data_IF_243438430907
#
_entry.id   IF_243438430907
#
_cell.length_a   1.000
_cell.length_b   1.000
_cell.length_c   1.000
_cell.angle_alpha   90.00
_cell.angle_beta   90.00
_cell.angle_gamma   90.00
#
_symmetry.space_group_name_H-M   'P 1'
#
loop_
_entity.id
_entity.type
_entity.pdbx_description
1 polymer ?
#
# COMPACT_ATOMS: atom_id res chain seq x y z
N UNK A 1 -29.49 -25.29 -9.85
CA UNK A 1 -28.49 -25.13 -10.99
C UNK A 1 -27.15 -25.38 -10.63
N UNK A 2 -26.77 -26.35 -11.64
CA UNK A 2 -24.96 -26.75 -11.35
C UNK A 2 -24.10 -25.82 -11.79
N UNK A 3 -23.10 -25.86 -11.02
CA UNK A 3 -21.68 -24.81 -10.86
C UNK A 3 -20.80 -25.35 -11.50
N UNK A 4 -20.14 -24.33 -12.42
CA UNK A 4 -18.97 -24.94 -12.97
C UNK A 4 -17.74 -24.60 -12.05
N UNK A 5 -16.64 -25.71 -11.59
CA UNK A 5 -15.55 -25.14 -10.98
C UNK A 5 -14.59 -24.90 -11.97
N UNK A 6 -14.02 -23.75 -12.38
CA UNK A 6 -12.61 -23.40 -13.02
C UNK A 6 -11.64 -23.99 -12.38
N UNK A 7 -10.99 -24.41 -13.64
CA UNK A 7 -9.64 -25.16 -13.78
C UNK A 7 -8.65 -24.59 -12.94
N UNK A 8 -7.06 -24.46 -12.76
CA UNK A 8 -6.26 -23.74 -11.91
C UNK A 8 -5.99 -22.98 -12.99
N UNK A 9 -5.64 -23.31 -14.20
CA UNK A 9 -5.40 -22.51 -15.81
C UNK A 9 -6.25 -21.39 -15.84
N UNK A 10 -7.34 -21.76 -15.91
CA UNK A 10 -7.91 -20.16 -16.11
C UNK A 10 -8.03 -19.42 -14.97
N UNK A 11 -7.96 -20.00 -13.86
CA UNK A 11 -7.26 -18.77 -12.55
C UNK A 11 -6.44 -18.13 -12.71
N UNK A 12 -5.26 -18.78 -13.27
CA UNK A 12 -3.82 -18.04 -13.81
C UNK A 12 -4.15 -17.16 -14.88
N UNK A 13 -4.93 -17.63 -16.36
CA UNK A 13 -5.09 -16.53 -17.20
C UNK A 13 -5.79 -15.45 -16.33
N UNK A 14 -7.04 -15.46 -15.55
CA UNK A 14 -7.89 -14.45 -15.00
C UNK A 14 -6.65 -13.59 -14.49
N UNK A 15 -5.63 -13.88 -13.01
CA UNK A 15 -4.66 -13.09 -12.98
C UNK A 15 -3.62 -12.51 -13.46
N UNK A 16 -2.93 -12.74 -14.84
CA UNK A 16 -2.40 -12.58 -15.63
C UNK A 16 -3.38 -11.85 -16.53
N UNK A 17 -4.15 -11.53 -17.10
CA UNK A 17 -5.22 -10.47 -17.72
C UNK A 17 -5.28 -9.37 -16.66
N UNK A 18 -5.61 -9.46 -15.06
CA UNK A 18 -5.89 -8.24 -13.99
C UNK A 18 -4.50 -7.39 -14.03
N UNK A 19 -3.56 -8.49 -14.11
CA UNK A 19 -2.06 -7.52 -14.28
C UNK A 19 -1.52 -6.74 -15.23
N UNK A 20 -2.14 -7.48 -16.55
CA UNK A 20 -1.86 -6.88 -17.41
C UNK A 20 -3.02 -5.44 -17.61
N UNK A 21 -4.10 -5.20 -17.27
CA UNK A 21 -4.75 -4.26 -17.16
C UNK A 21 -4.65 -3.33 -16.23
N UNK A 22 -3.83 -3.75 -15.02
CA UNK A 22 -2.91 -2.52 -14.54
C UNK A 22 -2.10 -2.17 -14.76
N UNK A 23 -1.21 -2.78 -15.98
CA UNK A 23 0.00 -2.09 -16.53
C UNK A 23 0.17 -1.11 -17.56
N UNK A 24 -1.34 -1.89 -18.47
CA UNK A 24 -2.58 -1.01 -19.16
C UNK A 24 -2.67 0.35 -18.88
N UNK A 25 -3.60 0.74 -17.85
CA UNK A 25 -3.97 1.73 -16.65
C UNK A 25 -2.44 2.49 -16.12
N UNK A 26 -1.51 1.75 -15.90
CA UNK A 26 -0.73 2.69 -15.80
C UNK A 26 0.19 3.24 -16.49
N UNK A 27 0.25 3.40 -17.37
CA UNK A 27 0.46 4.13 -19.01
C UNK A 27 0.16 4.98 -19.00
N UNK A 28 -2.00 5.32 -18.88
CA UNK A 28 -2.65 5.41 -19.61
C UNK A 28 -2.38 7.13 -18.38
N UNK A 29 -2.48 6.31 -16.91
CA UNK A 29 -2.14 7.22 -15.78
C UNK A 29 -0.94 8.00 -15.54
N UNK A 30 0.08 7.66 -16.00
CA UNK A 30 1.71 8.37 -16.31
C UNK A 30 1.93 9.46 -17.33
N UNK A 31 0.35 9.20 -18.43
CA UNK A 31 0.32 10.23 -19.64
C UNK A 31 -0.60 11.06 -19.11
N UNK A 32 -1.43 11.24 -17.91
CA UNK A 32 -1.67 12.16 -17.22
C UNK A 32 -3.10 11.97 -17.09
N UNK A 33 -3.53 10.86 -17.07
CA UNK A 33 -5.29 10.16 -16.97
C UNK A 33 -5.25 9.61 -15.50
N UNK A 34 -5.16 10.44 -14.24
CA UNK A 34 -5.26 10.08 -13.13
C UNK A 34 -6.64 9.36 -12.93
N UNK A 35 -7.50 9.86 -13.12
CA UNK A 35 -8.72 8.87 -13.36
C UNK A 35 -8.66 6.92 -13.66
N UNK A 36 -7.86 6.63 -14.18
CA UNK A 36 -7.05 5.11 -14.63
C UNK A 36 -6.77 4.60 -13.25
N UNK A 37 -6.42 5.82 -11.81
CA UNK A 37 -6.63 4.91 -10.61
C UNK A 37 -7.86 3.85 -10.49
N UNK A 38 -9.01 4.30 -11.00
CA UNK A 38 -10.18 3.59 -10.77
C UNK A 38 -9.97 2.04 -11.16
N UNK A 39 -9.62 2.26 -12.48
CA UNK A 39 -9.79 0.78 -13.13
C UNK A 39 -8.19 -0.06 -12.78
N UNK A 40 -6.95 0.84 -12.16
CA UNK A 40 -5.90 -0.08 -11.61
C UNK A 40 -7.07 -0.58 -10.14
N UNK A 41 -7.57 0.42 -9.40
CA UNK A 41 -8.29 -0.24 -7.97
C UNK A 41 -9.14 -0.96 -8.22
N UNK A 42 -9.89 -1.18 -9.03
CA UNK A 42 -10.96 -2.60 -9.39
C UNK A 42 -10.39 -3.73 -9.54
N UNK A 43 -9.02 -3.46 -10.63
CA UNK A 43 -8.17 -5.07 -10.92
C UNK A 43 -7.64 -5.32 -9.57
N UNK A 44 -6.82 -4.71 -8.56
CA UNK A 44 -6.09 -4.66 -7.53
C UNK A 44 -7.19 -5.34 -6.27
N UNK A 45 -8.56 -5.11 -6.48
CA UNK A 45 -9.42 -5.50 -5.83
C UNK A 45 -10.12 -6.99 -5.88
N UNK A 46 -9.93 -7.56 -7.30
CA UNK A 46 -9.87 -8.71 -7.77
C UNK A 46 -9.43 -9.62 -7.01
N UNK A 47 -7.55 -8.91 -7.54
CA UNK A 47 -6.40 -9.74 -7.00
C UNK A 47 -6.38 -10.13 -5.58
N UNK A 48 -6.86 -9.27 -4.57
CA UNK A 48 -6.37 -9.25 -3.69
C UNK A 48 -7.85 -9.33 -2.04
N UNK A 49 -8.78 -8.50 -2.83
CA UNK A 49 -9.97 -8.10 -1.56
C UNK A 49 -10.72 -9.52 -1.45
N UNK A 50 -10.68 -9.88 -0.29
CA UNK A 50 -11.89 -11.33 -0.01
C UNK A 50 -13.14 -10.74 0.61
N UNK A 51 -14.35 -11.61 0.87
CA UNK A 51 -15.20 -11.35 1.25
C UNK A 51 -15.63 -12.81 1.70
N UNK A 52 -16.51 -12.43 2.92
CA UNK A 52 -17.33 -13.88 3.09
C UNK A 52 -18.01 -15.31 1.45
N UNK A 53 -17.95 -14.05 0.96
CA UNK A 53 -18.90 -14.81 -0.47
C UNK A 53 -17.71 -15.07 -1.50
N UNK A 54 -16.30 -14.38 -1.52
CA UNK A 54 -15.54 -14.40 -2.40
C UNK A 54 -14.15 -14.47 -2.08
N UNK A 55 -13.71 -15.11 -2.53
CA UNK A 55 -12.16 -15.20 -2.21
C UNK A 55 -11.31 -14.43 -3.81
N UNK A 56 -10.35 -14.00 -3.21
CA UNK A 56 -9.23 -13.58 -4.23
C UNK A 56 -8.40 -14.26 -5.02
N UNK A 57 -8.01 -13.37 -6.61
CA UNK A 57 -7.42 -14.77 -6.93
C UNK A 57 -6.03 -15.48 -6.07
N UNK A 58 -5.37 -13.87 -5.75
CA UNK A 58 -4.36 -14.30 -5.13
C UNK A 58 -4.33 -15.20 -4.06
N UNK A 59 -5.07 -15.74 -2.89
CA UNK A 59 -5.67 -16.74 -2.29
C UNK A 59 -6.19 -18.06 -2.93
N UNK A 60 -6.64 -17.91 -4.33
CA UNK A 60 -7.40 -18.73 -5.38
C UNK A 60 -6.10 -19.75 -5.88
N UNK A 61 -5.05 -19.12 -6.12
CA UNK A 61 -3.97 -19.47 -6.60
C UNK A 61 -3.05 -19.52 -5.82
N UNK A 62 -2.69 -19.61 -4.22
CA UNK A 62 -1.87 -19.79 -3.17
C UNK A 62 -0.16 -19.30 -3.71
N UNK A 63 -0.30 -18.09 -4.65
CA UNK A 63 0.51 -17.38 -4.93
C UNK A 63 1.82 -17.44 -3.62
N UNK A 64 2.94 -17.84 -3.62
CA UNK A 64 4.01 -17.45 -2.75
C UNK A 64 4.79 -16.21 -2.95
N UNK A 65 4.09 -15.24 -2.98
CA UNK A 65 4.42 -13.83 -2.84
C UNK A 65 4.56 -12.73 -1.76
N UNK A 66 6.09 -12.06 -1.81
CA UNK A 66 6.70 -11.23 -1.17
C UNK A 66 6.51 -10.19 -1.72
N UNK A 67 5.69 -9.00 -0.68
CA UNK A 67 5.40 -7.73 -1.32
C UNK A 67 6.04 -6.66 -0.76
N UNK A 68 6.45 -5.73 -1.78
CA UNK A 68 7.36 -4.47 -1.67
C UNK A 68 6.67 -3.52 -1.23
N UNK A 69 6.88 -2.93 -0.23
CA UNK A 69 6.16 -1.54 0.31
C UNK A 69 7.65 -0.01 0.12
N UNK A 70 6.64 0.94 -0.49
CA UNK A 70 7.63 1.71 -0.64
C UNK A 70 7.66 2.56 0.56
N UNK A 71 6.85 2.35 1.69
CA UNK A 71 6.21 3.28 2.72
C UNK A 71 7.69 3.52 4.04
N UNK A 72 7.99 4.62 3.92
CA UNK A 72 8.88 4.74 5.03
C UNK A 72 8.77 4.23 6.36
N UNK A 73 9.77 4.46 7.39
CA UNK A 73 9.15 4.15 8.99
C UNK A 73 8.50 5.53 9.76
N UNK A 74 6.90 5.21 10.02
CA UNK A 74 5.98 6.08 10.28
C UNK A 74 6.18 5.75 11.76
N UNK A 75 5.90 7.25 12.20
CA UNK A 75 5.77 7.70 13.71
C UNK A 75 4.66 7.94 13.72
N UNK A 76 3.79 7.42 14.98
CA UNK A 76 2.18 8.22 15.20
C UNK A 76 2.29 9.54 16.26
N UNK A 77 3.42 9.95 16.41
CA UNK A 77 3.94 10.91 16.99
C UNK A 77 3.90 12.51 15.95
N UNK A 78 4.09 11.95 14.90
CA UNK A 78 4.36 13.19 13.83
C UNK A 78 3.32 14.24 13.91
N UNK A 79 3.89 15.41 14.62
CA UNK A 79 2.90 16.97 14.66
C UNK A 79 2.08 16.87 12.86
N UNK A 80 2.58 16.83 11.90
CA UNK A 80 1.71 17.29 10.89
C UNK A 80 1.45 15.70 10.13
N UNK A 81 0.49 16.00 9.30
CA UNK A 81 -0.66 14.39 8.72
C UNK A 81 0.78 13.58 7.90
N UNK A 82 0.53 12.68 7.69
CA UNK A 82 1.76 11.21 7.30
C UNK A 82 0.97 10.72 6.17
N UNK A 83 1.87 10.96 4.87
CA UNK A 83 1.32 10.06 3.74
C UNK A 83 2.95 9.36 3.66
N UNK A 84 2.73 7.75 3.50
CA UNK A 84 4.01 7.03 3.15
C UNK A 84 4.27 6.62 1.70
N UNK A 85 3.52 6.77 1.28
CA UNK A 85 3.86 6.52 -0.61
C UNK A 85 4.00 7.79 -1.21
N UNK A 86 3.59 8.85 -0.82
CA UNK A 86 3.55 9.90 -1.35
C UNK A 86 4.45 11.13 -1.18
N UNK A 87 5.22 11.83 -2.30
CA UNK A 87 6.00 13.16 -1.98
C UNK A 87 4.97 14.36 -2.70
N UNK A 88 5.38 15.62 -2.30
CA UNK A 88 4.58 16.63 -2.78
C UNK A 88 5.88 17.47 -4.10
N UNK A 89 5.72 17.52 -5.12
CA UNK A 89 5.80 18.06 -6.15
C UNK A 89 5.41 19.46 -6.04
N UNK A 90 6.24 20.89 -5.95
CA UNK A 90 6.26 22.19 -5.62
C UNK A 90 6.96 22.65 -6.55
N UNK A 91 6.35 23.87 -7.73
CA UNK A 91 7.54 24.53 -8.76
C UNK A 91 6.19 25.80 -8.42
N UNK A 92 6.79 26.65 -9.52
CA UNK A 92 6.38 28.21 -9.66
C UNK A 92 4.16 28.16 -10.05
N UNK A 93 4.38 26.73 -10.77
CA UNK A 93 2.88 26.63 -10.90
C UNK A 93 2.00 25.06 -10.33
N UNK A 94 2.88 24.21 -9.70
CA UNK A 94 2.70 23.40 -9.75
C UNK A 94 2.92 23.06 -8.07
N UNK A 95 1.68 22.39 -7.35
CA UNK A 95 1.24 21.78 -6.04
C UNK A 95 0.48 20.92 -6.28
N UNK A 96 0.96 19.57 -5.95
CA UNK A 96 0.65 18.65 -6.46
C UNK A 96 1.17 17.22 -5.57
N UNK A 97 0.24 15.90 -5.83
CA UNK A 97 1.17 14.61 -4.76
C UNK A 97 1.41 14.31 -6.09
N UNK A 98 3.24 13.47 -5.54
CA UNK A 98 2.96 12.47 -6.53
C UNK A 98 3.52 11.19 -6.27
N UNK A 99 3.41 9.78 -6.75
CA UNK A 99 3.51 8.74 -6.03
C UNK A 99 5.07 8.11 -6.11
N UNK A 100 5.27 8.06 -5.12
CA UNK A 100 6.68 7.35 -4.69
C UNK A 100 6.93 6.19 -5.72
N UNK A 101 7.68 5.96 -6.70
CA UNK A 101 7.99 5.34 -7.85
C UNK A 101 9.23 4.27 -7.88
N UNK A 102 10.16 5.52 -7.57
CA UNK A 102 11.65 4.41 -7.17
C UNK A 102 12.50 4.93 -6.04
N UNK A 103 12.79 3.80 -5.57
CA UNK A 103 14.50 4.21 -4.78
C UNK A 103 14.36 5.26 -3.62
N UNK A 104 12.98 5.00 -2.21
CA UNK A 104 13.35 5.64 -1.42
C UNK A 104 14.56 5.02 -0.61
N UNK A 105 15.27 5.41 0.08
CA UNK A 105 16.23 5.27 0.93
C UNK A 105 16.25 4.12 1.70
N UNK A 106 14.98 3.90 2.16
CA UNK A 106 15.14 2.63 2.76
C UNK A 106 13.50 2.10 2.45
N UNK A 107 13.26 0.21 1.69
CA UNK A 107 12.15 -0.25 1.49
C UNK A 107 12.32 -1.44 2.00
N UNK A 108 11.23 -1.96 2.20
CA UNK A 108 10.91 -3.34 3.04
C UNK A 108 10.40 -4.06 2.15
N UNK A 109 10.71 -5.70 1.95
CA UNK A 109 9.63 -6.61 1.65
C UNK A 109 9.00 -7.36 2.65
N UNK A 110 7.60 -7.74 2.38
CA UNK A 110 7.40 -8.32 3.71
C UNK A 110 5.53 -8.96 3.29
N UNK A 111 5.40 -9.64 4.10
CA UNK A 111 3.67 -10.60 3.98
C UNK A 111 2.90 -9.68 3.16
N UNK A 112 1.73 -10.43 2.37
CA UNK A 112 0.73 -10.12 2.08
C UNK A 112 0.16 -9.80 2.88
N UNK A 113 -0.70 -9.73 4.38
CA UNK A 113 -1.06 -9.71 5.51
C UNK A 113 -0.60 -8.18 6.43
N UNK A 114 0.66 -8.21 6.41
CA UNK A 114 1.60 -6.68 6.63
C UNK A 114 1.46 -5.48 5.48
N UNK A 115 1.79 -5.78 4.47
CA UNK A 115 1.67 -4.81 2.91
C UNK A 115 0.59 -4.33 3.05
N UNK A 116 -0.91 -5.02 3.09
CA UNK A 116 -2.75 -4.73 2.55
C UNK A 116 -3.10 -4.02 3.37
N UNK A 117 -2.34 -4.31 4.94
CA UNK A 117 -2.95 -3.58 6.46
C UNK A 117 -2.28 -2.58 7.08
N UNK A 118 -1.06 -2.34 6.23
CA UNK A 118 -0.18 -1.13 6.62
C UNK A 118 -0.64 -0.13 6.15
N UNK A 119 -0.57 1.21 7.51
CA UNK A 119 -0.79 2.82 7.34
C UNK A 119 -0.46 3.38 6.17
N UNK A 120 -0.66 3.56 5.17
CA UNK A 120 -0.07 4.77 4.45
C UNK A 120 -0.51 5.95 4.29
N UNK A 121 -1.96 6.38 4.83
CA UNK A 121 -2.18 7.63 5.19
C UNK A 121 -2.78 8.00 6.86
N UNK A 122 -2.06 9.02 7.66
CA UNK A 122 -2.79 9.85 8.69
C UNK A 122 -2.87 10.87 9.03
N UNK A 123 -4.45 11.29 9.23
CA UNK A 123 -4.75 12.97 9.48
C UNK A 123 -4.67 13.28 10.73
N UNK A 124 -4.37 11.99 12.06
CA UNK A 124 -4.48 12.41 13.19
C UNK A 124 -5.74 11.50 13.55
N UNK A 125 -6.94 11.97 13.04
CA UNK A 125 -8.22 11.52 13.02
C UNK A 125 -8.74 10.32 12.42
N UNK A 126 -7.98 9.77 10.83
CA UNK A 126 -8.41 8.69 10.29
C UNK A 126 -7.10 7.91 9.97
N UNK A 127 -6.92 7.03 9.76
CA UNK A 127 -5.87 6.07 9.32
C UNK A 127 -6.54 5.38 8.18
N UNK A 128 -6.03 5.23 6.79
CA UNK A 128 -6.09 4.29 5.75
C UNK A 128 -4.68 3.32 5.52
N UNK A 129 -5.23 2.24 5.06
CA UNK A 129 -4.04 1.31 4.38
C UNK A 129 -4.16 1.17 2.97
N UNK A 130 -3.75 0.83 2.52
CA UNK A 130 -3.51 0.08 1.16
C UNK A 130 -5.06 -0.62 0.44
N UNK A 131 -5.53 -1.21 1.28
CA UNK A 131 -6.88 -2.13 1.67
C UNK A 131 -7.72 -0.94 1.59
N UNK A 132 -7.91 -0.07 2.78
CA UNK A 132 -8.58 1.12 2.41
C UNK A 132 -9.12 1.94 1.13
N UNK A 133 -8.03 2.59 0.95
CA UNK A 133 -8.00 3.17 -0.69
C UNK A 133 -8.00 2.26 -1.49
N UNK A 134 -7.90 1.17 -1.73
CA UNK A 134 -8.67 0.46 -3.07
C UNK A 134 -9.58 0.30 -2.81
N UNK A 135 -10.34 0.10 -1.82
CA UNK A 135 -12.26 -0.66 -1.48
C UNK A 135 -13.11 0.62 -1.53
N UNK A 136 -12.21 1.46 -0.79
CA UNK A 136 -12.72 3.16 -1.09
C UNK A 136 -13.51 3.60 -2.58
N UNK A 137 -12.06 3.46 -3.75
CA UNK A 137 -11.77 3.73 -4.93
C UNK A 137 -13.03 2.85 -5.87
N UNK A 138 -12.54 1.21 -5.55
CA UNK A 138 -13.38 0.19 -6.52
C UNK A 138 -14.68 0.51 -5.74
N UNK A 139 -15.47 0.40 -4.74
CA UNK A 139 -16.12 0.54 -4.46
C UNK A 139 -17.92 1.74 -4.44
N UNK A 140 -17.32 2.97 -4.30
CA UNK A 140 -17.43 4.19 -3.71
C UNK A 140 -17.09 5.35 -5.31
N UNK A 141 -16.34 5.18 -5.54
CA UNK A 141 -15.65 6.16 -6.64
C UNK A 141 -15.49 5.80 -8.09
N UNK A 142 -16.12 4.44 -8.53
CA UNK A 142 -16.39 4.68 -9.91
C UNK A 142 -15.07 3.52 -10.63
N UNK A 143 -14.13 2.79 -9.55
CA UNK A 143 -13.53 1.56 -9.91
C UNK A 143 -14.47 0.72 -10.27
N UNK A 144 -15.70 -0.30 -9.53
CA UNK A 144 -16.77 -1.00 -10.32
C UNK A 144 -18.01 -0.66 -9.69
N UNK A 145 -18.01 -0.03 -8.63
CA UNK A 145 -19.43 1.43 -8.66
C UNK A 145 -18.92 2.72 -8.14
N UNK A 146 -20.04 3.54 -8.48
CA UNK A 146 -20.41 5.11 -8.00
C UNK A 146 -21.54 4.87 -7.19
N UNK A 147 -20.80 5.03 -5.66
CA UNK A 147 -21.86 5.62 -4.98
C UNK A 147 -22.26 6.64 -4.37
N UNK A 148 -23.39 7.40 -4.75
CA UNK A 148 -23.79 8.92 -4.42
C UNK A 148 -23.20 8.90 -3.30
N UNK A 149 -22.79 8.47 -1.94
CA UNK A 149 -22.60 8.98 -0.87
C UNK A 149 -21.12 8.39 -0.70
N UNK A 150 -19.88 9.46 -0.24
CA UNK A 150 -18.65 8.61 0.11
C UNK A 150 -18.75 8.69 1.56
N UNK A 151 -17.95 7.67 2.14
CA UNK A 151 -17.85 7.52 3.59
C UNK A 151 -17.01 8.92 3.81
N UNK A 152 -17.22 9.20 5.10
CA UNK A 152 -16.94 11.11 5.55
C UNK A 152 -15.43 11.14 5.60
N UNK A 153 -14.43 9.56 6.24
CA UNK A 153 -13.35 9.64 6.31
C UNK A 153 -12.30 9.66 4.80
N UNK A 154 -13.28 9.13 4.14
CA UNK A 154 -12.94 8.86 2.76
C UNK A 154 -13.33 10.54 1.97
N UNK A 155 -13.97 10.96 2.00
CA UNK A 155 -14.20 12.64 1.27
C UNK A 155 -13.67 13.30 2.09
N UNK A 156 -13.27 13.51 3.46
CA UNK A 156 -11.81 14.37 4.47
C UNK A 156 -10.80 14.08 3.56
N UNK A 157 -10.21 13.18 3.15
CA UNK A 157 -9.19 12.73 2.22
C UNK A 157 -9.27 13.29 0.88
N UNK A 158 -9.82 13.41 0.01
CA UNK A 158 -9.99 12.98 -1.12
C UNK A 158 -11.06 14.39 -1.76
N UNK A 159 -11.16 14.92 -0.75
CA UNK A 159 -12.03 16.57 -0.78
C UNK A 159 -11.93 17.51 0.18
N UNK A 160 -11.71 17.43 0.46
CA UNK A 160 -11.36 18.73 2.25
C UNK A 160 -10.09 18.76 2.83
N UNK A 161 -9.03 17.69 1.68
CA UNK A 161 -7.46 18.30 2.25
C UNK A 161 -7.32 18.10 3.67
N UNK A 162 -7.90 16.63 3.86
CA UNK A 162 -7.29 16.37 5.51
C UNK A 162 -6.15 16.19 5.63
N UNK A 163 -5.36 16.10 4.44
CA UNK A 163 -3.58 15.98 5.17
C UNK A 163 -3.04 17.22 5.56
N UNK A 164 -4.02 18.65 5.00
CA UNK A 164 -3.33 19.64 5.81
C UNK A 164 -2.72 20.40 4.77
N UNK A 165 -2.32 20.22 3.30
CA UNK A 165 -0.75 20.73 3.18
C UNK A 165 -1.66 22.12 1.89
N UNK A 166 -1.05 22.76 1.61
CA UNK A 166 -1.18 24.19 0.87
C UNK A 166 -0.02 24.54 0.25
N UNK A 167 0.36 25.04 -0.60
CA UNK A 167 1.20 26.28 -1.17
C UNK A 167 0.98 27.48 -0.63
N UNK A 168 2.14 28.46 -1.06
CA UNK A 168 2.13 29.81 -0.51
C UNK A 168 0.75 30.79 -0.57
N UNK A 169 0.11 30.31 -1.76
CA UNK A 169 -1.34 30.52 -1.70
C UNK A 169 -2.55 30.42 -0.77
N UNK A 170 -2.28 29.60 0.10
CA UNK A 170 -2.92 28.62 0.98
C UNK A 170 -3.98 27.46 0.19
N UNK A 171 -3.65 27.11 -1.41
CA UNK A 171 -3.94 26.53 -2.38
C UNK A 171 -4.20 24.43 -2.27
N UNK A 172 -4.67 24.24 -1.99
CA UNK A 172 -4.86 22.40 -1.99
C UNK A 172 -4.02 21.77 -3.04
N UNK A 173 -3.30 20.84 -2.92
CA UNK A 173 -2.62 19.93 -3.69
C UNK A 173 -4.09 19.87 -5.13
N UNK A 174 -3.66 20.13 -6.24
CA UNK A 174 -4.81 20.04 -7.64
C UNK A 174 -5.19 18.40 -7.85
N UNK A 175 -4.52 17.61 -6.82
CA UNK A 175 -5.11 16.36 -7.28
C UNK A 175 -5.22 15.30 -6.05
N UNK A 176 -5.72 14.75 -6.41
CA UNK A 176 -6.25 13.30 -5.39
C UNK A 176 -5.25 12.81 -5.01
N UNK A 177 -4.77 12.68 -3.67
CA UNK A 177 -3.70 11.54 -3.27
C UNK A 177 -4.05 10.19 -3.14
N UNK A 178 -5.73 9.79 -3.18
CA UNK A 178 -5.95 8.43 -3.02
C UNK A 178 -5.51 7.70 -4.32
N UNK A 179 -5.36 8.94 -5.59
CA UNK A 179 -5.07 8.51 -7.01
C UNK A 179 -3.88 7.94 -6.81
N UNK A 180 -3.06 8.89 -6.29
CA UNK A 180 -1.38 8.69 -6.49
C UNK A 180 -0.78 7.50 -5.62
N UNK A 181 -1.81 7.61 -4.27
CA UNK A 181 -1.50 6.07 -3.88
C UNK A 181 -1.88 4.80 -4.79
N UNK A 182 -3.20 4.90 -4.81
CA UNK A 182 -3.21 3.68 -6.19
C UNK A 182 -2.15 3.51 -7.23
N UNK A 183 -1.78 4.30 -7.84
CA UNK A 183 -0.32 4.25 -8.28
C UNK A 183 0.56 3.96 -7.82
N UNK A 184 1.27 4.15 -6.93
CA UNK A 184 2.21 3.81 -5.92
C UNK A 184 1.59 1.93 -5.77
N UNK A 185 0.89 1.98 -5.13
CA UNK A 185 0.52 0.36 -5.15
C UNK A 185 0.34 -0.28 -6.36
N UNK A 186 0.16 0.39 -7.21
CA UNK A 186 0.26 -0.89 -8.85
C UNK A 186 1.96 -0.83 -8.91
N UNK A 187 2.38 0.34 -8.72
CA UNK A 187 4.21 -0.09 -8.83
C UNK A 187 4.68 -0.91 -8.00
N UNK A 188 4.30 -1.03 -6.53
CA UNK A 188 5.01 -2.01 -5.18
C UNK A 188 4.30 -3.63 -6.34
N UNK A 189 3.14 -3.80 -6.72
CA UNK A 189 2.69 -5.11 -7.20
C UNK A 189 3.82 -5.53 -8.08
N UNK A 190 3.68 -4.63 -9.27
CA UNK A 190 4.65 -4.93 -10.39
C UNK A 190 6.07 -5.05 -9.87
N UNK A 191 7.06 -4.76 -8.48
CA UNK A 191 8.34 -4.86 -8.53
C UNK A 191 8.22 -5.88 -7.32
N UNK A 192 7.17 -6.38 -6.83
CA UNK A 192 6.97 -7.70 -6.23
C UNK A 192 6.88 -8.71 -7.52
N UNK A 193 6.01 -9.00 -8.12
CA UNK A 193 5.77 -9.96 -9.36
C UNK A 193 7.13 -10.03 -10.03
N UNK A 194 7.81 -9.12 -10.45
CA UNK A 194 8.99 -9.03 -11.02
C UNK A 194 10.13 -9.55 -9.75
N UNK A 195 10.57 -9.46 -8.88
CA UNK A 195 10.87 -9.84 -7.54
C UNK A 195 10.82 -11.32 -7.75
N UNK A 196 9.71 -11.87 -7.63
CA UNK A 196 8.95 -13.64 -7.51
C UNK A 196 9.60 -14.22 -8.84
N UNK A 197 9.85 -13.89 -9.59
CA UNK A 197 10.32 -14.73 -10.73
C UNK A 197 11.64 -14.76 -10.63
N UNK A 198 12.68 -13.99 -9.50
CA UNK A 198 14.00 -14.28 -10.05
C UNK A 198 14.02 -15.34 -8.69
N UNK A 199 13.62 -16.04 -7.91
CA UNK A 199 13.61 -17.10 -7.21
C UNK A 199 14.62 -16.77 -6.14
N UNK A 200 13.85 -16.99 -4.63
CA UNK A 200 15.21 -16.72 -3.29
C UNK A 200 16.10 -17.56 -3.49
N UNK A 201 16.98 -17.17 -3.18
CA UNK A 201 18.31 -17.90 -3.46
C UNK A 201 18.64 -18.44 -1.57
N UNK A 202 18.54 -17.27 -1.06
CA UNK A 202 18.80 -17.28 0.64
C UNK A 202 18.07 -16.19 1.32
N UNK A 203 18.15 -16.62 2.73
CA UNK A 203 17.71 -15.46 3.83
C UNK A 203 18.15 -15.75 4.80
N UNK A 204 18.89 -14.72 5.39
CA UNK A 204 19.75 -14.20 6.35
C UNK A 204 18.95 -13.51 7.57
N UNK A 205 19.46 -13.67 9.00
CA UNK A 205 18.65 -13.08 9.80
C UNK A 205 19.47 -11.80 9.94
N UNK A 206 19.01 -10.48 10.29
CA UNK A 206 19.95 -9.61 11.21
C UNK A 206 19.57 -9.39 12.21
N UNK A 207 21.08 -10.09 12.90
CA UNK A 207 21.61 -9.78 14.05
C UNK A 207 20.97 -8.44 14.70
N UNK A 208 20.36 -8.41 16.19
CA UNK A 208 19.97 -7.13 17.26
C UNK A 208 19.54 -6.27 16.66
N UNK A 209 18.37 -6.71 15.58
CA UNK A 209 17.88 -5.91 14.69
C UNK A 209 16.37 -6.54 15.33
N UNK A 210 15.70 -5.48 16.56
CA UNK A 210 14.26 -5.85 16.80
C UNK A 210 13.36 -5.32 15.81
N UNK A 211 12.38 -6.07 15.53
CA UNK A 211 11.07 -5.48 14.49
C UNK A 211 9.88 -5.76 14.96
N UNK A 212 8.97 -5.04 14.42
CA UNK A 212 7.58 -5.67 14.71
C UNK A 212 6.58 -4.57 14.52
N UNK A 213 5.32 -5.31 14.17
CA UNK A 213 4.21 -4.54 13.36
C UNK A 213 3.43 -4.43 14.98
N UNK A 214 2.64 -3.21 14.74
CA UNK A 214 2.40 -2.26 16.16
C UNK A 214 0.62 -2.24 15.51
N UNK A 215 0.00 -3.03 15.77
CA UNK A 215 -1.61 -2.85 15.06
C UNK A 215 -2.92 -2.33 16.19
N UNK A 216 -3.26 -0.85 15.50
CA UNK A 216 -3.91 -0.21 15.82
C UNK A 216 -5.08 -0.24 16.22
N UNK A 217 -6.02 -0.93 15.61
CA UNK A 217 -7.73 -1.50 15.88
C UNK A 217 -7.82 -2.99 15.39
N UNK A 218 -9.29 -3.27 15.70
CA UNK A 218 -9.85 -4.28 14.91
C UNK A 218 -9.79 -5.02 13.67
N UNK A 219 -9.68 -3.33 13.07
CA UNK A 219 -9.46 -3.65 11.53
C UNK A 219 -8.57 -4.09 10.89
N UNK A 220 -7.47 -4.55 11.78
CA UNK A 220 -5.94 -4.95 11.90
C UNK A 220 -5.08 -3.62 11.02
N UNK A 221 -5.17 -2.26 11.01
CA UNK A 221 -4.70 -1.58 10.50
C UNK A 221 -3.00 -1.69 11.67
N UNK A 222 -1.46 -1.36 10.53
CA UNK A 222 -0.84 -1.56 11.18
C UNK A 222 0.37 -0.76 10.91
N UNK A 223 1.72 -0.73 11.09
CA UNK A 223 2.52 0.15 10.88
C UNK A 223 3.90 -0.68 11.57
N UNK A 224 5.17 -0.60 10.94
CA UNK A 224 6.39 -1.25 11.05
C UNK A 224 6.54 -0.20 12.27
N UNK A 225 7.46 -0.53 13.32
CA UNK A 225 8.10 -0.16 14.38
C UNK A 225 9.57 -0.80 14.57
N UNK A 226 10.27 -0.02 15.29
CA UNK A 226 11.59 -0.71 15.63
C UNK A 226 12.52 0.28 16.77
N UNK A 227 12.67 -0.04 17.81
CA UNK A 227 13.38 0.55 18.98
C UNK A 227 15.19 0.66 18.37
N UNK A 228 15.44 -0.14 17.45
CA UNK A 228 16.81 -0.38 16.78
C UNK A 228 17.24 0.26 15.59
N UNK A 229 16.13 1.02 14.85
CA UNK A 229 16.06 1.25 13.95
C UNK A 229 15.60 2.52 13.78
N UNK A 230 14.82 3.00 14.56
CA UNK A 230 14.15 4.50 14.62
C UNK A 230 14.66 5.31 15.71
N UNK A 231 14.65 6.51 15.66
CA UNK A 231 14.70 7.83 17.10
C UNK A 231 13.34 7.91 17.18
N UNK A 232 13.22 7.72 18.08
CA UNK A 232 11.57 8.37 19.26
C UNK A 232 11.58 9.10 20.27
N UNK A 233 10.55 10.03 20.76
CA UNK A 233 10.63 10.49 21.78
C UNK A 233 9.80 9.43 22.88
N UNK A 234 9.73 9.88 23.86
CA UNK A 234 8.76 9.41 25.49
C UNK A 234 7.60 9.44 25.19
N UNK A 235 6.85 10.30 24.42
CA UNK A 235 6.04 10.97 24.13
C UNK A 235 5.21 9.40 22.69
N UNK A 236 5.70 9.50 21.45
CA UNK A 236 6.15 8.02 21.06
C UNK A 236 5.85 7.02 21.52
N UNK A 237 6.86 6.61 22.55
CA UNK A 237 6.41 5.49 23.07
C UNK A 237 5.30 5.08 23.78
N UNK A 238 4.85 5.97 24.66
CA UNK A 238 3.54 6.64 25.39
C UNK A 238 2.17 5.98 24.44
N UNK A 239 2.19 6.39 22.73
CA UNK A 239 1.20 5.86 21.87
C UNK A 239 1.85 4.53 21.59
N UNK A 240 3.09 4.41 21.08
CA UNK A 240 3.76 3.02 20.73
C UNK A 240 3.00 1.75 21.72
N UNK A 241 3.09 1.83 22.65
CA UNK A 241 2.26 0.66 23.98
C UNK A 241 0.82 0.25 23.93
N UNK A 242 0.49 1.18 23.86
CA UNK A 242 -1.15 1.41 23.81
C UNK A 242 -1.13 0.20 22.72
N UNK A 243 -0.44 0.21 21.62
CA UNK A 243 -1.01 -0.84 20.11
C UNK A 243 -0.90 -2.42 20.59
N UNK A 244 -1.76 -3.15 20.15
CA UNK A 244 -1.12 -4.32 19.63
C UNK A 244 0.11 -4.73 19.19
N UNK A 245 1.14 -5.45 19.88
CA UNK A 245 2.35 -5.83 19.27
C UNK A 245 2.23 -7.07 18.31
N UNK A 246 2.58 -7.31 17.43
CA UNK A 246 3.14 -8.74 16.74
C UNK A 246 4.85 -8.45 16.27
N UNK A 247 5.26 -9.32 16.45
CA UNK A 247 6.62 -9.61 16.76
C UNK A 247 7.29 -9.92 14.74
N UNK A 248 8.62 -9.34 14.17
CA UNK A 248 8.72 -9.74 13.23
C UNK A 248 9.99 -9.94 13.45
N UNK A 249 10.97 -10.62 12.04
CA UNK A 249 12.31 -10.56 12.17
C UNK A 249 12.47 -10.07 10.64
N UNK A 250 13.68 -9.27 10.75
CA UNK A 250 14.12 -8.25 9.66
C UNK A 250 15.17 -9.24 9.02
N UNK A 251 15.16 -9.47 7.95
CA UNK A 251 16.09 -10.18 6.86
C UNK A 251 16.48 -9.65 6.03
N UNK A 252 17.64 -10.19 5.62
CA UNK A 252 18.44 -10.26 4.39
C UNK A 252 18.32 -11.01 3.19
N UNK A 253 16.96 -10.95 2.39
CA UNK A 253 16.74 -11.93 1.30
C UNK A 253 17.73 -11.41 0.35
N UNK A 254 18.67 -12.73 -0.12
CA UNK A 254 19.54 -12.85 -1.65
C UNK A 254 18.49 -13.37 -2.63
N UNK A 255 18.60 -12.81 -4.01
CA UNK A 255 17.63 -14.02 -4.95
C UNK A 255 18.64 -13.99 -6.06
N UNK A 256 18.35 -15.13 -6.88
CA UNK A 256 19.31 -16.16 -7.38
C UNK A 256 20.01 -15.13 -8.60
N UNK A 257 19.69 -13.71 -9.17
CA UNK A 257 20.01 -12.80 -9.71
C UNK A 257 21.05 -11.68 -9.20
N UNK A 258 21.29 -12.21 -7.68
CA UNK A 258 22.00 -11.53 -6.84
C UNK A 258 21.80 -10.58 -6.39
N UNK A 259 20.31 -9.81 -6.40
CA UNK A 259 19.52 -8.57 -5.76
C UNK A 259 19.65 -9.43 -4.44
N UNK A 260 20.27 -8.06 -3.50
CA UNK A 260 19.69 -8.14 -2.31
C UNK A 260 18.60 -7.40 -1.30
N UNK A 261 17.14 -7.31 -0.94
CA UNK A 261 16.58 -7.17 -0.45
C UNK A 261 16.05 -6.99 1.15
N UNK A 262 15.71 -6.18 2.12
CA UNK A 262 15.17 -6.37 3.36
C UNK A 262 13.69 -6.68 3.42
N UNK A 263 13.84 -8.19 3.98
CA UNK A 263 12.67 -8.49 4.36
C UNK A 263 12.10 -8.82 5.75
N UNK A 264 10.81 -7.82 6.02
CA UNK A 264 9.79 -8.54 7.18
C UNK A 264 9.15 -9.60 7.01
N UNK A 265 9.82 -10.69 8.22
CA UNK A 265 9.04 -12.13 7.98
C UNK A 265 8.85 -12.42 9.16
N UNK A 266 7.35 -13.04 9.77
CA UNK A 266 6.87 -13.86 10.92
C UNK A 266 8.31 -14.70 11.13
#
# INVERSE_FOLDING_TARGET
MAKYKRSKQELQEQWDAQVRFIQKSVKEFDAGDESEARRIAASLRILFHETKQSKSLFKQLGLPLTFYSSGYLYTPSNLLSSWTLLNIEMGPRVFRYRAVLENPSRHFFMTFGDWWNEIIFDDHKNRFTRRDIILFIANQDGGAHVDPELKESYAMLTKMNSLGWSDSNEEAPANNPAYQAIRAIANELIISLNLSQQGLKNRRKQANKKFEMRIVDKAGRRYKWSETEMTYSVETLEIVHKDRVEKRTLYVDEYKNGLKVEYIGN
#
